data_IF_349322912402
#
_entry.id   IF_349322912402
#
_cell.length_a   1.000
_cell.length_b   1.000
_cell.length_c   1.000
_cell.angle_alpha   90.00
_cell.angle_beta   90.00
_cell.angle_gamma   90.00
#
_symmetry.space_group_name_H-M   'P 1'
#
loop_
_entity.id
_entity.type
_entity.pdbx_description
1 polymer ?
#
# COMPACT_ATOMS: atom_id res chain seq x y z
N UNK A 1 19.24 -29.97 4.15
CA UNK A 1 17.92 -28.81 5.29
C UNK A 1 17.54 -29.37 6.22
N UNK A 2 18.30 -28.13 7.16
CA UNK A 2 18.24 -28.48 8.43
C UNK A 2 16.51 -27.81 9.05
N UNK A 3 15.75 -28.64 8.98
CA UNK A 3 14.19 -27.26 9.83
C UNK A 3 14.65 -27.34 11.57
N UNK A 4 15.00 -26.60 11.85
CA UNK A 4 15.25 -26.18 13.45
C UNK A 4 13.73 -26.08 13.51
N UNK A 5 13.13 -27.30 14.03
CA UNK A 5 11.71 -26.76 14.87
C UNK A 5 12.09 -26.20 16.13
N UNK A 6 11.34 -25.35 16.91
CA UNK A 6 11.17 -24.02 17.81
C UNK A 6 11.25 -25.19 18.98
N UNK A 7 12.32 -25.22 19.67
CA UNK A 7 12.75 -25.60 20.99
C UNK A 7 11.58 -25.04 21.86
N UNK A 8 11.05 -25.24 23.19
CA UNK A 8 9.61 -24.60 23.91
C UNK A 8 10.84 -23.49 24.82
N UNK A 9 10.48 -22.52 25.11
CA UNK A 9 10.86 -21.40 26.05
C UNK A 9 11.98 -22.19 26.96
N UNK A 10 13.08 -21.00 26.78
CA UNK A 10 13.96 -21.22 28.10
C UNK A 10 13.99 -19.43 28.39
N UNK A 11 13.36 -18.77 29.18
CA UNK A 11 13.30 -17.52 29.73
C UNK A 11 14.88 -17.04 29.61
N UNK A 12 14.98 -16.16 28.86
CA UNK A 12 15.65 -14.91 28.85
C UNK A 12 16.36 -14.48 27.51
N UNK A 13 16.74 -13.57 26.77
CA UNK A 13 16.81 -13.18 25.21
C UNK A 13 16.67 -12.34 24.46
N UNK A 14 16.04 -11.23 25.28
CA UNK A 14 15.71 -9.93 24.44
C UNK A 14 16.11 -9.60 22.99
N UNK A 15 16.84 -10.29 22.27
CA UNK A 15 17.17 -9.67 21.22
C UNK A 15 17.05 -10.47 20.10
N UNK A 16 16.07 -11.63 19.73
CA UNK A 16 16.07 -12.28 18.54
C UNK A 16 14.34 -11.95 17.78
N UNK A 17 13.56 -11.33 18.70
CA UNK A 17 12.39 -10.99 18.29
C UNK A 17 12.30 -9.93 17.25
N UNK A 18 12.63 -9.22 17.56
CA UNK A 18 13.08 -7.57 16.30
C UNK A 18 12.92 -8.19 14.99
N UNK A 19 12.98 -9.03 14.31
CA UNK A 19 14.06 -9.29 13.04
C UNK A 19 12.34 -9.74 12.06
N UNK A 20 11.11 -9.85 12.74
CA UNK A 20 9.71 -10.68 12.05
C UNK A 20 9.09 -9.28 11.54
N UNK A 21 9.18 -8.38 11.95
CA UNK A 21 8.26 -7.26 11.90
C UNK A 21 9.29 -5.97 11.87
N UNK A 22 10.37 -5.48 10.51
CA UNK A 22 10.46 -4.28 10.00
C UNK A 22 9.02 -3.40 9.84
N UNK A 23 9.36 -2.70 11.16
CA UNK A 23 7.98 -1.98 10.80
C UNK A 23 9.22 -0.62 10.08
N UNK A 24 8.55 -0.84 8.67
CA UNK A 24 9.41 0.23 7.53
C UNK A 24 8.92 1.90 8.07
N UNK A 25 9.51 2.73 7.89
CA UNK A 25 9.40 4.13 7.84
C UNK A 25 9.54 4.37 6.14
N UNK A 26 8.46 4.24 5.94
CA UNK A 26 7.80 4.33 4.33
C UNK A 26 8.33 6.29 3.88
N UNK A 27 8.06 7.28 4.95
CA UNK A 27 7.98 7.95 4.14
C UNK A 27 8.96 9.23 5.60
N UNK A 28 9.48 10.95 5.29
CA UNK A 28 10.15 11.25 6.11
C UNK A 28 9.13 11.95 7.08
N UNK A 29 9.68 11.89 8.59
CA UNK A 29 8.28 12.47 9.17
C UNK A 29 8.25 13.77 9.22
N UNK A 30 9.06 14.88 9.10
CA UNK A 30 8.88 16.33 8.45
C UNK A 30 8.31 16.60 7.39
N UNK A 31 7.98 15.32 6.42
CA UNK A 31 6.90 15.16 5.10
C UNK A 31 5.91 14.64 5.49
N UNK A 32 5.75 14.07 6.33
CA UNK A 32 4.12 13.59 7.12
C UNK A 32 3.56 14.68 7.69
N UNK A 33 4.46 15.55 8.55
CA UNK A 33 4.18 16.68 9.08
C UNK A 33 3.02 17.56 8.28
N UNK A 34 4.43 18.07 7.20
CA UNK A 34 3.60 18.87 6.18
C UNK A 34 2.50 18.40 5.61
N UNK A 35 2.37 17.42 5.13
CA UNK A 35 0.66 16.89 4.73
C UNK A 35 -0.33 16.92 5.78
N UNK A 36 0.32 16.39 6.90
CA UNK A 36 -1.17 16.91 7.90
C UNK A 36 -1.52 18.34 8.33
N UNK A 37 -0.16 19.38 8.02
CA UNK A 37 -0.80 20.62 7.89
C UNK A 37 -1.58 20.93 6.83
N UNK A 38 -1.35 20.51 5.67
CA UNK A 38 -1.78 20.80 3.95
C UNK A 38 -3.39 20.58 4.49
N UNK A 39 -3.70 19.65 5.38
CA UNK A 39 -5.01 18.75 5.56
C UNK A 39 -5.90 19.56 7.03
N UNK A 40 -5.07 20.11 7.67
CA UNK A 40 -5.67 20.59 8.65
C UNK A 40 -5.80 22.15 8.09
N UNK A 41 -5.44 22.54 7.33
CA UNK A 41 -5.93 24.11 6.71
C UNK A 41 -6.75 23.81 5.98
N UNK A 42 -6.97 22.81 5.16
CA UNK A 42 -8.80 22.47 4.35
C UNK A 42 -9.52 21.80 5.82
N UNK A 43 -9.38 21.73 6.53
CA UNK A 43 -10.09 21.16 8.21
C UNK A 43 -10.84 22.34 8.50
N UNK A 44 -9.98 23.01 8.61
CA UNK A 44 -10.02 24.67 9.20
C UNK A 44 -11.19 25.22 8.03
N UNK A 45 -10.61 25.74 6.86
CA UNK A 45 -11.64 26.48 6.16
C UNK A 45 -12.93 25.47 5.66
N UNK A 46 -12.96 24.23 5.60
CA UNK A 46 -13.90 23.57 5.41
C UNK A 46 -14.95 23.62 6.62
N UNK A 47 -14.43 23.87 7.96
CA UNK A 47 -15.33 23.89 9.23
C UNK A 47 -15.22 22.19 9.87
N UNK A 48 -14.57 21.35 9.50
CA UNK A 48 -14.58 20.13 9.99
C UNK A 48 -13.30 19.44 10.87
N UNK A 49 -14.16 18.92 11.75
CA UNK A 49 -13.61 19.75 13.32
C UNK A 49 -12.06 17.89 13.50
N UNK A 50 -12.32 17.09 12.94
CA UNK A 50 -11.71 15.60 12.84
C UNK A 50 -11.82 14.93 11.27
N UNK A 51 -10.42 14.16 10.86
CA UNK A 51 -10.48 13.81 10.29
C UNK A 51 -10.01 12.51 10.43
N UNK A 52 -10.97 10.93 9.93
CA UNK A 52 -10.72 9.35 10.54
C UNK A 52 -9.96 8.89 8.99
N UNK A 53 -9.11 8.43 9.54
CA UNK A 53 -8.50 7.37 8.18
C UNK A 53 -8.57 5.72 8.80
N UNK A 54 -9.34 4.95 8.23
CA UNK A 54 -9.11 3.45 7.90
C UNK A 54 -8.17 2.94 6.56
N UNK A 55 -7.98 3.23 5.71
CA UNK A 55 -7.61 2.95 4.20
C UNK A 55 -6.23 2.70 4.97
N UNK A 56 -5.04 1.81 4.39
CA UNK A 56 -3.98 1.66 4.89
C UNK A 56 -2.56 2.92 4.34
N UNK A 57 -3.53 3.18 2.60
CA UNK A 57 -2.67 4.13 1.62
C UNK A 57 -2.80 5.67 3.16
N UNK A 58 -3.81 6.02 3.16
CA UNK A 58 -3.96 7.72 4.09
C UNK A 58 -3.25 7.07 5.22
N UNK A 59 -3.11 6.26 5.84
CA UNK A 59 -2.87 6.13 7.10
C UNK A 59 -1.09 5.85 6.99
N UNK A 60 -0.60 5.47 6.06
CA UNK A 60 0.78 5.94 5.89
C UNK A 60 0.97 7.21 5.18
N UNK A 61 0.59 7.89 4.50
CA UNK A 61 0.35 8.93 3.90
C UNK A 61 0.58 10.41 5.33
N UNK A 62 -0.06 9.46 6.16
CA UNK A 62 -0.04 10.54 6.93
C UNK A 62 1.14 10.22 8.63
N UNK A 63 1.27 9.59 8.36
CA UNK A 63 1.63 8.98 9.85
C UNK A 63 3.22 8.50 9.27
N UNK A 64 3.44 8.11 8.06
CA UNK A 64 4.56 7.56 7.76
C UNK A 64 5.11 5.98 7.83
N UNK A 65 3.99 4.99 8.19
CA UNK A 65 3.75 3.64 8.79
C UNK A 65 2.64 3.12 7.64
N UNK A 66 2.93 2.14 7.44
CA UNK A 66 1.84 1.09 6.38
C UNK A 66 2.18 -0.64 7.24
N UNK A 67 0.74 -1.31 7.29
CA UNK A 67 1.16 -2.49 7.78
C UNK A 67 0.17 -3.43 6.64
N UNK A 68 0.66 -4.60 6.49
CA UNK A 68 0.23 -5.49 5.67
C UNK A 68 -1.49 -5.35 5.93
N UNK A 69 -2.17 -5.97 4.72
CA UNK A 69 -3.67 -6.10 4.31
C UNK A 69 -4.05 -6.91 5.92
N UNK A 70 -3.73 -7.93 6.54
CA UNK A 70 -4.18 -8.37 7.60
C UNK A 70 -4.36 -7.73 9.09
N UNK A 71 -3.96 -6.47 9.24
CA UNK A 71 -4.00 -5.51 10.32
C UNK A 71 -4.94 -4.63 9.83
N UNK A 72 -5.66 -4.16 10.93
CA UNK A 72 -6.70 -3.13 10.85
C UNK A 72 -6.48 -1.64 12.14
N UNK A 73 -5.43 -1.17 11.39
CA UNK A 73 -4.96 0.22 12.04
C UNK A 73 -6.20 1.28 12.10
N UNK A 74 -5.95 2.40 12.37
CA UNK A 74 -7.06 3.23 12.20
C UNK A 74 -6.30 4.90 13.14
N UNK A 75 -6.23 6.15 11.75
CA UNK A 75 -5.32 6.91 12.10
C UNK A 75 -6.70 8.44 12.54
N UNK A 76 -6.47 9.26 13.38
CA UNK A 76 -7.29 10.25 13.42
C UNK A 76 -6.72 11.65 13.54
N UNK A 77 -6.59 12.65 12.55
CA UNK A 77 -6.15 14.18 12.77
C UNK A 77 -7.16 15.11 13.30
N UNK A 78 -7.53 15.99 14.18
CA UNK A 78 -7.68 17.22 14.61
C UNK A 78 -7.90 18.03 13.94
N UNK A 79 -8.30 19.11 13.79
CA UNK A 79 -8.08 20.19 13.03
C UNK A 79 -7.22 21.31 13.65
N UNK A 80 -6.84 20.88 14.73
CA UNK A 80 -5.72 21.87 15.66
C UNK A 80 -5.06 21.07 15.14
N UNK A 81 -4.18 19.73 14.76
CA UNK A 81 -2.94 19.25 14.36
C UNK A 81 -3.15 17.82 15.31
N UNK A 82 -3.71 17.83 16.02
CA UNK A 82 -3.36 16.55 16.91
C UNK A 82 -3.49 15.02 16.06
N UNK A 83 -2.57 14.47 16.15
CA UNK A 83 -2.53 13.11 15.30
C UNK A 83 -2.44 11.77 16.22
N UNK A 84 -3.34 11.02 16.06
CA UNK A 84 -3.86 9.58 16.79
C UNK A 84 -3.73 8.68 15.54
N UNK A 85 -2.65 7.22 15.96
CA UNK A 85 -2.56 6.61 15.40
C UNK A 85 -2.37 5.08 16.15
N UNK A 86 -3.61 4.07 16.08
CA UNK A 86 -4.07 3.34 16.68
C UNK A 86 -3.41 1.87 15.60
N UNK A 87 -2.18 1.36 16.49
CA UNK A 87 -1.57 0.11 16.10
C UNK A 87 -1.77 -0.89 16.26
N UNK A 88 -1.58 -2.33 15.36
CA UNK A 88 -2.10 -3.71 15.91
C UNK A 88 -0.59 -3.96 16.71
N UNK A 89 -1.07 -4.88 17.83
CA UNK A 89 -0.28 -5.29 18.49
C UNK A 89 0.81 -3.98 19.49
N UNK A 90 1.93 -3.50 18.67
CA UNK A 90 2.89 -2.91 19.03
C UNK A 90 2.71 -1.46 19.05
N UNK A 91 3.27 -0.57 19.71
CA UNK A 91 3.49 0.82 19.02
C UNK A 91 4.80 0.50 17.77
N UNK A 92 4.51 1.78 16.87
CA UNK A 92 5.49 1.84 15.62
C UNK A 92 6.28 3.35 15.95
N UNK A 93 7.68 3.30 15.26
CA UNK A 93 8.19 4.57 15.40
C UNK A 93 7.39 5.59 14.52
N UNK A 94 7.01 6.45 14.55
CA UNK A 94 5.99 7.66 13.89
C UNK A 94 5.92 8.79 14.74
N UNK A 95 7.13 9.85 14.31
CA UNK A 95 7.63 11.03 15.06
C UNK A 95 6.83 11.69 14.56
N UNK A 96 5.64 11.81 13.22
CA UNK A 96 4.78 12.36 13.40
C UNK A 96 3.53 12.57 13.68
N UNK A 97 3.49 11.26 14.60
CA UNK A 97 2.29 11.02 15.34
C UNK A 97 1.98 11.60 16.95
N UNK A 98 1.38 11.82 17.75
CA UNK A 98 1.03 12.29 18.96
C UNK A 98 0.51 11.79 19.51
N UNK A 99 -0.47 10.83 19.73
CA UNK A 99 -0.73 10.10 20.29
C UNK A 99 -0.75 8.80 19.89
N UNK A 100 0.38 7.70 20.06
CA UNK A 100 0.48 6.32 19.94
C UNK A 100 -0.73 5.31 20.79
N UNK A 101 -1.70 4.83 20.54
CA UNK A 101 -2.57 3.77 20.90
C UNK A 101 -1.92 2.15 20.27
N UNK A 102 -2.24 0.94 21.17
CA UNK A 102 -2.21 -0.42 20.45
C UNK A 102 -3.83 -1.27 20.63
N UNK A 103 -3.75 -1.60 19.58
CA UNK A 103 -5.10 -2.75 20.21
C UNK A 103 -4.20 -4.57 20.08
N UNK A 104 -5.01 -5.34 21.03
CA UNK A 104 -4.55 -6.36 20.40
C UNK A 104 -4.98 -7.20 19.06
N UNK A 105 -4.25 -7.67 18.34
CA UNK A 105 -4.38 -7.93 17.31
C UNK A 105 -4.77 -9.36 17.21
N UNK A 106 -3.98 -10.03 17.65
CA UNK A 106 -3.44 -11.57 17.69
C UNK A 106 -3.53 -12.35 18.66
N UNK A 107 -4.31 -13.27 19.05
CA UNK A 107 -4.33 -14.62 20.72
C UNK A 107 -3.58 -15.70 20.10
N UNK A 108 -2.70 -15.60 20.62
CA UNK A 108 -1.65 -16.82 20.69
C UNK A 108 -0.90 -16.74 18.66
N UNK A 109 -0.63 -15.66 18.63
CA UNK A 109 0.10 -15.62 16.72
C UNK A 109 -1.27 -15.78 16.03
N UNK A 110 -2.55 -16.00 16.27
CA UNK A 110 -3.58 -16.36 15.74
C UNK A 110 -4.39 -14.76 15.44
N UNK A 111 -4.67 -14.46 14.15
CA UNK A 111 -5.34 -12.89 14.36
C UNK A 111 -6.71 -12.99 14.88
N UNK A 112 -7.29 -12.04 15.39
CA UNK A 112 -8.75 -11.92 15.79
C UNK A 112 -8.96 -11.39 14.54
N UNK A 113 -10.80 -11.78 14.35
CA UNK A 113 -11.48 -11.51 13.11
C UNK A 113 -11.83 -10.43 13.52
N UNK A 114 -12.70 -9.51 14.55
CA UNK A 114 -13.11 -8.63 15.01
C UNK A 114 -12.00 -7.28 15.57
N UNK A 115 -10.72 -7.21 14.51
CA UNK A 115 -9.98 -6.23 14.76
C UNK A 115 -10.23 -4.76 14.25
N UNK A 116 -11.01 -5.03 13.40
CA UNK A 116 -12.51 -3.51 13.21
C UNK A 116 -12.80 -2.81 14.74
N UNK A 117 -13.80 -3.56 15.16
CA UNK A 117 -14.02 -3.46 16.36
C UNK A 117 -12.88 -3.09 17.56
N UNK A 118 -12.28 -3.86 17.51
CA UNK A 118 -10.65 -3.43 18.68
C UNK A 118 -10.06 -2.27 18.71
N UNK A 119 -9.63 -1.94 17.07
CA UNK A 119 -9.58 -0.22 16.89
C UNK A 119 -10.08 0.52 16.75
N UNK A 120 -11.65 0.13 15.90
CA UNK A 120 -12.54 1.92 16.84
C UNK A 120 -12.92 1.78 18.34
N UNK A 121 -12.36 0.95 18.94
CA UNK A 121 -12.97 1.10 20.47
C UNK A 121 -11.64 1.93 20.98
N UNK A 122 -10.30 1.51 20.63
CA UNK A 122 -9.23 2.24 20.98
C UNK A 122 -9.46 3.77 20.26
N UNK A 123 -10.31 3.91 19.25
CA UNK A 123 -10.37 5.61 18.84
C UNK A 123 -11.40 5.78 19.18
N UNK A 124 -12.56 5.58 19.63
CA UNK A 124 -13.53 6.08 20.79
C UNK A 124 -13.65 6.46 21.90
N UNK A 125 -12.38 5.52 22.76
CA UNK A 125 -11.91 6.02 24.07
C UNK A 125 -10.78 7.38 23.92
N UNK A 126 -10.29 7.06 22.61
CA UNK A 126 -9.85 8.75 22.39
C UNK A 126 -10.75 9.99 22.02
N UNK A 127 -11.40 9.84 21.51
CA UNK A 127 -12.44 10.70 20.59
C UNK A 127 -13.46 11.07 22.64
N UNK A 128 -13.77 9.96 23.38
CA UNK A 128 -14.28 10.17 24.61
C UNK A 128 -13.40 11.35 25.46
N UNK A 129 -11.69 11.25 25.56
CA UNK A 129 -11.39 12.09 26.22
C UNK A 129 -10.73 13.27 25.82
N UNK A 130 -11.97 13.90 24.09
CA UNK A 130 -11.49 14.99 24.02
C UNK A 130 -13.08 15.82 23.50
N UNK A 131 -13.19 16.61 23.18
CA UNK A 131 -13.79 17.35 22.45
C UNK A 131 -14.91 16.54 21.93
N UNK A 132 -15.85 16.84 21.83
CA UNK A 132 -16.85 15.94 20.72
C UNK A 132 -17.19 16.38 19.53
N UNK A 133 -16.63 16.03 17.89
CA UNK A 133 -16.61 16.57 16.76
C UNK A 133 -18.20 16.71 16.11
N UNK A 134 -18.25 17.93 15.87
CA UNK A 134 -19.75 18.21 15.16
C UNK A 134 -19.50 16.99 13.65
N UNK A 135 -18.76 17.86 12.86
CA UNK A 135 -18.07 17.53 11.25
C UNK A 135 -17.50 16.36 11.47
N UNK A 136 -17.14 15.13 11.23
CA UNK A 136 -16.30 14.52 10.88
C UNK A 136 -15.90 13.98 9.51
N UNK A 137 -15.27 14.43 8.97
CA UNK A 137 -14.60 13.40 7.63
C UNK A 137 -13.55 12.17 7.98
N UNK A 138 -14.19 11.47 6.90
CA UNK A 138 -14.45 9.88 6.51
C UNK A 138 -13.73 10.06 5.07
N UNK A 139 -12.86 8.52 4.93
CA UNK A 139 -13.50 8.33 3.35
C UNK A 139 -14.24 7.03 3.12
N UNK A 140 -15.58 7.76 2.40
CA UNK A 140 -17.08 7.29 2.21
C UNK A 140 -16.69 5.95 1.81
N UNK A 141 -15.71 5.70 0.64
CA UNK A 141 -15.60 4.19 0.23
C UNK A 141 -14.94 2.78 0.91
N UNK A 142 -14.45 3.45 1.66
CA UNK A 142 -13.86 2.41 2.31
C UNK A 142 -13.62 2.76 4.01
N UNK A 143 -14.59 3.59 4.74
CA UNK A 143 -15.05 4.17 5.78
C UNK A 143 -15.69 2.36 6.51
N UNK A 144 -15.02 1.51 7.93
CA UNK A 144 -15.80 0.38 8.31
C UNK A 144 -16.89 1.14 9.33
N UNK A 145 -18.24 0.59 8.95
CA UNK A 145 -19.23 0.94 9.90
C UNK A 145 -18.87 0.90 11.31
N UNK A 146 -17.75 0.24 11.45
CA UNK A 146 -17.04 -0.13 13.16
C UNK A 146 -16.63 1.55 13.54
N UNK A 147 -15.85 2.38 12.71
CA UNK A 147 -15.05 3.71 12.41
C UNK A 147 -16.44 4.54 12.36
N UNK A 148 -16.93 4.58 11.66
CA UNK A 148 -18.36 5.20 11.70
C UNK A 148 -19.25 5.48 12.49
N UNK A 149 -19.08 4.44 12.77
CA UNK A 149 -20.50 4.21 14.28
C UNK A 149 -19.81 4.83 15.72
N UNK A 150 -18.45 5.31 15.73
CA UNK A 150 -18.14 6.29 16.55
C UNK A 150 -18.12 7.68 16.27
N UNK A 151 -18.55 7.82 15.53
CA UNK A 151 -19.57 9.79 15.16
C UNK A 151 -20.25 9.56 15.13
N UNK A 152 -21.44 8.94 15.06
CA UNK A 152 -23.05 8.88 14.97
C UNK A 152 -23.49 9.97 15.07
N UNK A 153 -22.96 10.73 15.91
CA UNK A 153 -23.93 11.89 16.55
C UNK A 153 -23.88 13.39 15.52
N UNK A 154 -22.42 13.21 14.80
CA UNK A 154 -21.79 14.08 13.97
C UNK A 154 -22.37 13.99 12.77
N UNK A 155 -21.84 15.27 11.88
CA UNK A 155 -22.14 15.24 10.47
C UNK A 155 -21.01 14.55 9.94
N UNK A 156 -21.12 13.52 8.41
CA UNK A 156 -20.29 12.74 8.32
C UNK A 156 -20.05 13.57 7.23
N UNK A 157 -18.51 13.82 7.03
CA UNK A 157 -18.13 14.84 5.30
C UNK A 157 -17.00 13.82 4.37
N UNK A 158 -17.24 13.61 3.37
CA UNK A 158 -16.30 12.64 2.48
C UNK A 158 -15.32 13.54 1.99
N UNK A 159 -13.87 12.78 2.88
CA UNK A 159 -12.35 13.56 2.61
C UNK A 159 -12.09 12.58 1.40
N UNK A 160 -12.57 11.97 0.52
CA UNK A 160 -11.73 11.21 -0.64
C UNK A 160 -11.28 12.79 -1.52
N UNK A 161 -12.52 13.66 -2.41
CA UNK A 161 -12.04 14.94 -2.99
C UNK A 161 -10.97 15.50 -2.74
N UNK A 162 -10.64 15.65 -1.66
CA UNK A 162 -9.91 16.31 -0.97
C UNK A 162 -8.38 15.43 -0.68
N UNK A 163 -8.73 14.18 -0.50
CA UNK A 163 -7.52 13.69 -0.21
C UNK A 163 -6.69 13.13 -1.63
N UNK A 164 -7.55 12.91 -2.76
CA UNK A 164 -7.07 13.16 -4.31
C UNK A 164 -6.54 14.07 -4.39
N UNK A 165 -6.99 15.49 -4.46
CA UNK A 165 -6.18 16.87 -4.56
C UNK A 165 -4.84 16.81 -3.95
N UNK A 166 -4.90 16.65 -3.07
CA UNK A 166 -3.45 16.47 -1.99
C UNK A 166 -2.72 15.20 -2.68
N UNK A 167 -2.91 13.92 -2.85
CA UNK A 167 -2.19 13.31 -3.35
C UNK A 167 -1.90 13.21 -5.06
N UNK A 168 -2.17 14.48 -5.78
CA UNK A 168 -1.85 14.71 -6.84
C UNK A 168 -0.52 15.58 -7.06
N UNK A 169 -0.14 16.28 -6.07
CA UNK A 169 1.62 16.70 -6.12
C UNK A 169 2.11 15.96 -5.28
N UNK A 170 2.93 15.24 -5.51
CA UNK A 170 3.91 14.25 -5.03
C UNK A 170 4.81 15.45 -4.72
N UNK A 171 5.54 14.94 -3.38
CA UNK A 171 6.69 15.62 -2.54
C UNK A 171 8.04 14.97 -2.96
N UNK A 172 9.24 15.33 -2.63
CA UNK A 172 10.69 15.06 -2.81
C UNK A 172 10.56 13.26 -2.12
N UNK A 173 10.08 13.06 -1.30
CA UNK A 173 10.26 11.88 -0.67
C UNK A 173 9.73 10.81 -1.11
N UNK A 174 8.09 11.08 -1.44
CA UNK A 174 6.91 10.06 -2.48
C UNK A 174 8.07 9.93 -4.31
N UNK A 175 8.25 11.14 -4.93
CA UNK A 175 9.23 11.10 -6.35
C UNK A 175 10.61 9.62 -5.94
N UNK A 176 11.05 9.99 -4.82
CA UNK A 176 12.25 8.95 -4.46
C UNK A 176 11.97 7.44 -4.24
N UNK A 177 10.93 7.13 -3.85
CA UNK A 177 10.09 6.06 -3.69
C UNK A 177 9.58 5.51 -4.90
N UNK A 178 8.95 6.40 -6.04
CA UNK A 178 8.78 6.15 -7.34
C UNK A 178 9.37 6.09 -8.17
N UNK A 179 10.85 6.65 -8.07
CA UNK A 179 12.15 6.16 -8.61
C UNK A 179 12.71 5.18 -8.63
N UNK A 180 12.15 4.42 -7.40
CA UNK A 180 12.83 3.14 -7.38
C UNK A 180 11.75 2.23 -7.80
N UNK A 181 10.43 2.41 -8.11
CA UNK A 181 9.55 1.71 -8.26
C UNK A 181 9.32 1.84 -10.08
N UNK A 182 9.89 3.02 -10.33
CA UNK A 182 9.96 2.97 -12.02
C UNK A 182 11.43 2.47 -12.50
N UNK A 183 12.63 1.79 -11.93
CA UNK A 183 13.63 1.67 -11.80
C UNK A 183 12.95 -0.21 -11.68
N UNK A 184 12.88 -0.58 -10.85
CA UNK A 184 12.21 -2.21 -10.91
C UNK A 184 11.33 -2.54 -12.18
N UNK A 185 10.60 -1.47 -12.76
CA UNK A 185 9.67 -1.97 -14.18
C UNK A 185 10.68 -1.86 -15.08
N UNK A 186 11.50 -1.08 -15.14
CA UNK A 186 12.48 -0.67 -15.90
C UNK A 186 13.50 -2.32 -16.42
N UNK A 187 13.81 -2.67 -15.05
CA UNK A 187 14.75 -4.23 -15.21
C UNK A 187 13.55 -5.24 -15.26
N UNK A 188 12.33 -4.88 -14.65
CA UNK A 188 11.18 -5.62 -14.98
C UNK A 188 11.46 -6.09 -17.43
N UNK A 189 11.22 -4.84 -17.84
CA UNK A 189 11.03 -4.86 -18.85
C UNK A 189 12.18 -5.27 -20.05
N UNK A 190 13.61 -5.27 -19.04
CA UNK A 190 14.93 -5.75 -19.76
C UNK A 190 14.66 -7.08 -19.60
N UNK A 191 14.43 -7.83 -18.47
CA UNK A 191 13.83 -9.17 -18.58
C UNK A 191 13.09 -9.82 -19.23
N UNK A 192 11.98 -9.24 -19.31
CA UNK A 192 11.09 -9.88 -20.41
C UNK A 192 11.07 -9.77 -21.53
N UNK A 193 12.48 -8.63 -22.25
CA UNK A 193 12.96 -8.90 -23.60
C UNK A 193 13.44 -9.85 -23.68
N UNK A 194 14.12 -10.62 -22.77
CA UNK A 194 15.51 -11.33 -22.57
C UNK A 194 15.12 -12.58 -22.99
N UNK A 195 13.65 -13.32 -22.51
CA UNK A 195 13.32 -14.69 -21.93
C UNK A 195 12.01 -14.55 -23.23
N UNK A 196 11.47 -13.95 -23.84
CA UNK A 196 10.06 -13.97 -24.52
C UNK A 196 10.37 -14.85 -25.46
N UNK A 197 9.82 -15.72 -26.14
CA UNK A 197 9.97 -16.40 -27.31
C UNK A 197 8.76 -17.22 -26.83
N UNK A 198 8.77 -18.12 -28.08
CA UNK A 198 7.17 -19.40 -28.19
C UNK A 198 7.88 -20.35 -27.42
N UNK A 199 6.79 -20.94 -26.84
CA UNK A 199 6.97 -21.79 -25.80
C UNK A 199 7.24 -21.30 -24.32
N UNK A 200 7.50 -19.87 -24.05
CA UNK A 200 7.95 -19.72 -22.76
C UNK A 200 6.00 -18.89 -21.76
N UNK A 201 5.87 -20.13 -20.80
CA UNK A 201 5.00 -20.08 -19.90
C UNK A 201 4.51 -18.64 -19.10
N UNK A 202 3.69 -18.33 -19.12
CA UNK A 202 3.14 -16.62 -18.75
C UNK A 202 3.64 -16.80 -17.28
N UNK A 203 3.49 -18.34 -16.48
CA UNK A 203 3.99 -18.15 -15.32
C UNK A 203 5.22 -17.89 -14.46
N UNK A 204 5.93 -18.46 -15.74
CA UNK A 204 7.76 -18.68 -15.45
C UNK A 204 7.87 -17.07 -16.03
N UNK A 205 7.37 -16.57 -16.87
CA UNK A 205 7.59 -14.82 -17.05
C UNK A 205 7.48 -13.98 -16.42
N UNK A 206 6.00 -14.36 -15.67
CA UNK A 206 5.47 -13.63 -13.91
C UNK A 206 6.61 -13.99 -12.90
N UNK A 207 6.64 -15.16 -12.73
CA UNK A 207 7.82 -15.20 -11.46
C UNK A 207 9.12 -14.42 -11.61
N UNK A 208 9.65 -14.91 -13.11
CA UNK A 208 11.05 -13.93 -13.48
C UNK A 208 10.78 -12.47 -13.29
N UNK A 209 10.21 -11.79 -13.94
CA UNK A 209 9.79 -10.21 -13.38
C UNK A 209 9.36 -10.04 -11.63
N UNK A 210 8.68 -11.12 -11.42
CA UNK A 210 8.77 -10.54 -9.61
C UNK A 210 10.41 -10.81 -9.00
N UNK A 211 11.06 -11.77 -9.65
CA UNK A 211 12.47 -12.01 -8.91
C UNK A 211 13.32 -10.81 -9.15
N UNK A 212 13.54 -9.93 -10.60
CA UNK A 212 14.44 -9.11 -10.75
C UNK A 212 13.63 -7.85 -10.07
N UNK A 213 12.30 -7.43 -9.93
CA UNK A 213 11.64 -6.13 -9.23
C UNK A 213 12.10 -6.01 -7.92
N UNK A 214 11.84 -7.56 -7.29
CA UNK A 214 12.48 -7.67 -5.51
C UNK A 214 13.39 -7.42 -5.46
N UNK A 215 14.57 -7.81 -6.29
CA UNK A 215 16.21 -7.58 -6.02
C UNK A 215 16.50 -6.34 -6.33
N UNK A 216 15.99 -5.41 -7.49
CA UNK A 216 16.02 -4.30 -7.82
C UNK A 216 15.37 -3.90 -6.41
N UNK A 217 14.11 -3.87 -5.98
CA UNK A 217 14.16 -2.98 -4.63
C UNK A 217 14.80 -3.30 -3.52
N UNK A 218 15.28 -4.21 -3.62
CA UNK A 218 15.78 -5.11 -2.14
C UNK A 218 15.05 -5.69 -0.42
N UNK A 219 13.90 -5.40 -1.70
CA UNK A 219 12.94 -5.39 -0.22
C UNK A 219 11.90 -6.71 -0.89
N UNK A 220 10.37 -7.01 -0.01
CA UNK A 220 9.11 -7.46 -1.07
C UNK A 220 8.19 -6.52 -1.80
N UNK A 221 7.64 -6.10 -2.53
CA UNK A 221 7.03 -5.65 -2.89
C UNK A 221 6.03 -5.48 -2.38
N UNK A 222 5.46 -3.62 -2.08
CA UNK A 222 3.91 -3.76 -1.41
C UNK A 222 2.61 -3.98 -2.74
N UNK A 223 3.18 -4.58 -4.11
CA UNK A 223 2.20 -4.60 -4.98
C UNK A 223 3.00 -5.24 -6.28
N UNK A 224 1.95 -6.01 -7.12
CA UNK A 224 2.62 -6.22 -8.54
C UNK A 224 1.33 -5.77 -9.89
N UNK A 225 2.00 -5.42 -10.89
CA UNK A 225 1.33 -4.98 -11.86
C UNK A 225 -0.27 -6.05 -12.44
N UNK A 226 -0.76 -5.24 -13.18
CA UNK A 226 -2.22 -5.55 -13.69
C UNK A 226 -1.83 -7.23 -14.52
N UNK A 227 -1.56 -7.33 -15.34
CA UNK A 227 -1.70 -7.96 -17.02
C UNK A 227 -0.18 -8.51 -17.08
N UNK A 228 -0.11 -10.07 -17.21
CA UNK A 228 0.58 -10.71 -17.91
C UNK A 228 -0.02 -11.93 -18.59
N UNK A 229 -1.22 -12.20 -18.98
CA UNK A 229 -1.74 -13.38 -20.19
C UNK A 229 -1.33 -12.61 -21.73
N UNK A 230 -0.26 -13.56 -22.33
CA UNK A 230 -0.31 -13.56 -23.87
C UNK A 230 -1.17 -13.64 -24.49
N UNK A 231 -1.62 -13.20 -26.12
CA UNK A 231 -2.80 -12.87 -26.87
C UNK A 231 -3.96 -12.56 -26.63
N UNK A 232 -3.98 -12.41 -25.62
CA UNK A 232 -5.30 -11.44 -24.87
C UNK A 232 -5.30 -9.83 -24.47
N UNK A 233 -6.30 -9.61 -24.29
CA UNK A 233 -6.20 -7.64 -23.80
C UNK A 233 -5.49 -7.50 -22.62
N UNK A 234 -5.25 -8.63 -21.71
CA UNK A 234 -4.74 -8.04 -20.61
C UNK A 234 -5.38 -9.85 -19.62
N UNK A 235 -4.75 -9.39 -18.24
CA UNK A 235 -5.14 -10.67 -17.43
C UNK A 235 -3.99 -10.85 -16.61
N UNK A 236 -4.63 -11.84 -15.49
CA UNK A 236 -3.64 -12.73 -14.90
C UNK A 236 -2.67 -13.61 -15.55
N UNK A 237 -1.66 -13.75 -15.26
CA UNK A 237 -0.68 -15.22 -15.99
C UNK A 237 -1.39 -16.06 -15.94
N UNK A 238 -1.31 -17.54 -16.85
CA UNK A 238 -1.99 -18.79 -17.25
C UNK A 238 -1.09 -20.04 -17.11
N UNK A 239 -1.47 -20.69 -16.70
CA UNK A 239 -0.25 -21.87 -17.05
C UNK A 239 -0.81 -22.59 -18.42
N UNK A 240 -0.04 -21.57 -19.30
CA UNK A 240 0.05 -21.32 -21.10
C UNK A 240 1.40 -21.33 -21.38
N UNK A 241 1.29 -21.63 -22.50
CA UNK A 241 3.33 -21.23 -23.04
C UNK A 241 2.58 -19.95 -24.08
N UNK A 242 3.27 -19.09 -24.51
CA UNK A 242 2.88 -18.05 -25.65
C UNK A 242 3.46 -18.83 -27.02
N UNK A 243 2.45 -18.32 -28.21
CA UNK A 243 2.66 -18.71 -29.02
C UNK A 243 3.07 -17.90 -30.28
N UNK A 244 4.05 -18.56 -31.65
CA UNK A 244 4.50 -17.27 -32.32
C UNK A 244 3.42 -16.79 -33.01
N UNK A 245 3.92 -15.33 -33.59
CA UNK A 245 2.50 -14.40 -33.98
C UNK A 245 1.28 -13.72 -33.16
N UNK A 246 1.52 -14.52 -31.80
CA UNK A 246 0.56 -13.43 -30.37
C UNK A 246 1.46 -12.03 -30.20
N UNK A 247 0.84 -11.38 -29.54
CA UNK A 247 1.17 -9.78 -28.60
C UNK A 247 1.08 -10.32 -27.30
N UNK A 248 2.54 -10.14 -26.93
CA UNK A 248 2.25 -10.43 -25.22
C UNK A 248 2.42 -8.79 -24.79
N UNK A 249 0.97 -8.39 -24.44
CA UNK A 249 0.67 -7.09 -23.32
C UNK A 249 1.38 -7.78 -22.05
N UNK A 250 2.05 -6.48 -21.38
CA UNK A 250 2.65 -6.78 -20.08
C UNK A 250 2.54 -5.14 -19.84
N UNK A 251 1.52 -5.37 -18.62
CA UNK A 251 1.07 -4.07 -17.76
C UNK A 251 1.52 -3.90 -16.98
N UNK A 252 3.05 -3.78 -16.45
CA UNK A 252 3.76 -3.89 -14.87
C UNK A 252 3.66 -2.92 -14.17
N UNK A 253 3.57 -3.63 -13.19
CA UNK A 253 3.01 -2.26 -11.65
C UNK A 253 3.95 -2.71 -10.73
N UNK A 254 5.04 -2.37 -10.38
CA UNK A 254 5.69 -3.26 -9.00
C UNK A 254 5.39 -1.58 -8.11
N UNK A 255 4.87 -2.05 -7.52
CA UNK A 255 4.53 -1.02 -5.76
C UNK A 255 5.91 -1.22 -5.18
N UNK A 256 6.75 -0.09 -4.75
CA UNK A 256 7.74 -0.52 -4.08
C UNK A 256 7.17 1.13 -2.80
N UNK A 257 6.84 -0.03 -1.45
CA UNK A 257 6.70 0.83 -0.05
C UNK A 257 5.13 1.61 -1.14
N UNK A 258 4.19 1.25 -1.00
CA UNK A 258 2.78 1.39 -1.61
C UNK A 258 2.89 2.51 -3.08
N UNK A 259 4.02 2.97 -3.15
CA UNK A 259 4.49 3.62 -4.75
C UNK A 259 4.32 2.60 -5.50
N UNK A 260 3.27 3.10 -6.68
CA UNK A 260 3.31 1.85 -7.72
C UNK A 260 3.76 2.92 -8.89
N UNK A 261 4.33 2.01 -9.58
CA UNK A 261 5.49 2.32 -11.16
C UNK A 261 4.30 1.75 -12.50
N UNK A 262 3.33 2.28 -12.88
CA UNK A 262 2.12 1.75 -13.85
C UNK A 262 2.40 2.10 -14.95
N UNK A 263 2.62 0.99 -15.79
CA UNK A 263 3.42 1.15 -17.22
C UNK A 263 3.29 -0.11 -18.19
N UNK A 264 2.63 0.16 -19.11
CA UNK A 264 2.45 -0.76 -19.96
C UNK A 264 3.12 -1.10 -21.49
N UNK A 265 3.90 -1.96 -21.65
CA UNK A 265 4.22 -2.07 -23.11
C UNK A 265 3.95 -3.18 -23.98
N UNK A 266 3.79 -3.64 -25.16
CA UNK A 266 3.70 -4.91 -25.89
C UNK A 266 4.87 -5.16 -26.55
N UNK A 267 4.85 -6.50 -26.24
CA UNK A 267 6.22 -7.25 -27.04
C UNK A 267 5.43 -8.25 -28.54
N UNK A 268 6.22 -8.39 -29.53
CA UNK A 268 6.01 -9.22 -30.47
C UNK A 268 6.50 -10.90 -29.88
N UNK A 269 5.81 -12.46 -29.80
CA UNK A 269 6.49 -13.04 -28.51
C UNK A 269 7.49 -13.86 -29.66
N UNK A 270 7.22 -13.71 -31.14
CA UNK A 270 8.88 -14.41 -32.20
C UNK A 270 9.80 -13.00 -32.39
N UNK A 271 9.57 -11.78 -32.09
CA UNK A 271 10.65 -10.61 -32.34
C UNK A 271 10.10 -10.53 -34.09
N UNK A 272 8.65 -10.46 -34.48
CA UNK A 272 8.80 -10.39 -36.11
C UNK A 272 6.53 -10.15 -36.11
N UNK A 273 6.71 -8.70 -35.70
CA UNK A 273 5.28 -8.48 -35.46
C UNK A 273 4.53 -8.79 -37.27
N UNK A 274 3.47 -8.86 -37.03
CA UNK A 274 3.03 -9.06 -38.18
C UNK A 274 2.50 -7.09 -38.96
N UNK A 275 2.57 -7.45 -40.43
CA UNK A 275 1.58 -5.71 -40.37
C UNK A 275 0.64 -5.37 -40.12
N UNK A 276 -0.54 -5.68 -39.70
CA UNK A 276 -1.32 -5.60 -39.09
C UNK A 276 -1.27 -5.23 -37.64
N UNK A 277 -0.16 -5.56 -37.23
CA UNK A 277 0.53 -5.42 -35.20
C UNK A 277 1.41 -4.27 -36.00
N UNK A 278 2.43 -3.75 -36.47
CA UNK A 278 2.78 -3.00 -36.63
C UNK A 278 2.33 -1.75 -37.15
N UNK A 279 1.39 -1.63 -37.92
CA UNK A 279 0.06 -0.75 -38.26
C UNK A 279 -0.61 -0.31 -36.97
N UNK A 280 -1.16 -1.43 -35.95
CA UNK A 280 -1.75 -1.21 -34.75
C UNK A 280 -0.64 -0.30 -33.96
N UNK A 281 0.44 -0.33 -33.61
CA UNK A 281 1.51 0.20 -32.61
C UNK A 281 1.48 1.38 -33.52
N UNK A 282 1.83 2.23 -34.77
CA UNK A 282 1.92 3.16 -35.49
C UNK A 282 0.77 4.17 -34.82
N UNK A 283 -0.23 3.75 -34.26
CA UNK A 283 -1.99 4.63 -33.95
C UNK A 283 -2.07 4.62 -32.56
N UNK A 284 -1.10 4.09 -31.43
CA UNK A 284 -0.88 4.93 -30.45
C UNK A 284 0.63 5.32 -29.72
#
# INVERSE_FOLDING_TARGET
MRVLAAAPDSADGTGREEAWQASIILSAPAACRTRQQRLCRWLEAAGVDLAIFAAPEQIEYFTGHRWDFRFSPVAALRTDGQMLLVCPDKPVAAEAVDDLRTYEAKWRSTLRLDQREASAAVLADWLAAGPTPRRVGIEFSSCPPHVSRCCQTSELIDLEPELLRLRRRKDADELALLKRAIAATGRMYERAREIIQPGLNELAMFSALQSVAVECCGEMLSGTGNDYACGVRGGPPRDRDCVAGELYILDLGPAYRGYFADNARTLAVNDRPTDDQLAAWQHV
#
